data_IF_454178467890
#
_entry.id   IF_454178467890
#
_cell.length_a   1.000
_cell.length_b   1.000
_cell.length_c   1.000
_cell.angle_alpha   90.00
_cell.angle_beta   90.00
_cell.angle_gamma   90.00
#
_symmetry.space_group_name_H-M   'P 1'
#
loop_
_entity.id
_entity.type
_entity.pdbx_description
1 polymer ?
#
# COMPACT_ATOMS: atom_id res chain seq x y z
N UNK A 1 9.31 -12.24 -9.91
CA UNK A 1 9.22 -11.19 -8.51
C UNK A 1 9.14 -9.84 -9.00
N UNK A 2 9.38 -9.15 -9.81
CA UNK A 2 8.79 -7.48 -10.25
C UNK A 2 7.51 -6.88 -10.15
N UNK A 3 6.73 -7.98 -11.10
CA UNK A 3 5.11 -7.96 -11.54
C UNK A 3 4.30 -8.20 -10.31
N UNK A 4 5.32 -8.61 -9.07
CA UNK A 4 4.32 -8.86 -7.64
C UNK A 4 3.90 -7.59 -6.78
N UNK A 5 4.86 -6.81 -7.01
CA UNK A 5 4.56 -5.29 -6.01
C UNK A 5 3.42 -4.41 -6.42
N UNK A 6 2.59 -4.27 -6.89
CA UNK A 6 1.41 -3.66 -7.62
C UNK A 6 0.36 -4.69 -6.87
N UNK A 7 -0.09 -5.92 -6.98
CA UNK A 7 -0.98 -6.71 -6.57
C UNK A 7 -0.44 -6.66 -5.05
N UNK A 8 0.40 -6.97 -4.54
CA UNK A 8 1.01 -6.68 -3.23
C UNK A 8 0.43 -5.99 -2.38
N UNK A 9 0.58 -4.49 -3.11
CA UNK A 9 0.45 -3.19 -2.31
C UNK A 9 -1.37 -2.86 -2.94
N UNK A 10 -1.61 -3.51 -3.79
CA UNK A 10 -3.39 -3.90 -3.52
C UNK A 10 -4.01 -4.51 -2.74
N UNK A 11 -3.29 -5.70 -2.41
CA UNK A 11 -3.96 -7.00 -1.37
C UNK A 11 -3.68 -5.86 -0.27
N UNK A 12 -2.78 -5.13 0.42
CA UNK A 12 -2.51 -4.06 1.47
C UNK A 12 -4.10 -3.40 1.52
N UNK A 13 -4.09 -2.79 0.79
CA UNK A 13 -4.92 -1.85 0.69
C UNK A 13 -6.27 -2.21 0.78
N UNK A 14 -6.69 -3.87 -0.17
CA UNK A 14 -7.59 -4.31 0.09
C UNK A 14 -7.97 -4.93 1.50
N UNK A 15 -7.00 -5.41 1.83
CA UNK A 15 -7.17 -6.09 3.52
C UNK A 15 -7.48 -4.86 4.31
N UNK A 16 -6.68 -3.66 4.40
CA UNK A 16 -7.60 -2.32 5.31
C UNK A 16 -8.85 -1.97 4.95
N UNK A 17 -8.94 -1.76 4.10
CA UNK A 17 -10.79 -2.23 3.71
C UNK A 17 -11.44 -2.55 4.48
N UNK A 18 -11.24 -3.98 4.07
CA UNK A 18 -12.13 -5.09 4.93
C UNK A 18 -12.00 -4.99 6.24
N UNK A 19 -10.63 -4.79 6.42
CA UNK A 19 -10.43 -4.60 8.28
C UNK A 19 -11.13 -3.38 9.05
N UNK A 20 -11.43 -2.26 8.37
CA UNK A 20 -12.35 -1.19 8.68
C UNK A 20 -14.19 -1.65 8.11
N UNK A 21 -14.49 -2.47 7.71
CA UNK A 21 -15.62 -2.88 7.04
C UNK A 21 -16.26 -3.96 8.05
N UNK A 22 -15.52 -5.24 8.63
CA UNK A 22 -15.34 -5.87 9.64
C UNK A 22 -15.09 -5.20 11.48
N UNK A 23 -14.53 -4.36 10.99
CA UNK A 23 -14.25 -3.97 12.71
C UNK A 23 -15.04 -2.53 13.24
N UNK A 24 -15.30 -2.06 12.16
CA UNK A 24 -15.28 -0.18 12.27
C UNK A 24 -17.18 -0.18 11.84
N UNK A 25 -18.09 -1.62 11.09
CA UNK A 25 -19.03 -0.93 10.41
C UNK A 25 -19.87 -0.42 10.92
N UNK A 26 -20.11 -0.11 12.35
CA UNK A 26 -20.98 0.90 12.51
C UNK A 26 -20.62 2.20 12.87
N UNK A 27 -19.53 2.48 12.61
CA UNK A 27 -18.50 4.38 12.66
C UNK A 27 -19.13 4.35 10.81
N UNK A 28 -19.03 3.23 10.02
CA UNK A 28 -18.60 3.54 8.68
C UNK A 28 -20.23 3.77 8.06
N UNK A 29 -21.39 3.05 8.86
CA UNK A 29 -23.05 3.22 8.59
C UNK A 29 -23.45 4.33 9.01
N UNK A 30 -22.80 4.83 10.04
CA UNK A 30 -22.97 6.11 11.01
C UNK A 30 -22.73 6.98 9.70
N UNK A 31 -21.47 7.71 9.73
CA UNK A 31 -20.39 7.86 8.29
C UNK A 31 -22.00 8.23 7.51
N UNK A 32 -22.27 7.25 6.84
CA UNK A 32 -23.20 6.95 4.92
C UNK A 32 -24.61 7.50 5.87
N UNK A 33 -25.05 7.50 6.70
CA UNK A 33 -26.60 7.66 7.36
C UNK A 33 -26.58 9.21 7.35
N UNK A 34 -25.35 9.84 8.65
CA UNK A 34 -25.45 11.63 8.21
C UNK A 34 -25.14 12.05 7.30
N UNK A 35 -25.20 11.28 6.02
CA UNK A 35 -24.75 12.24 4.85
C UNK A 35 -23.43 12.97 4.02
N UNK A 36 -22.06 12.24 4.75
CA UNK A 36 -20.90 11.96 4.27
C UNK A 36 -20.10 13.48 4.62
N UNK A 37 -21.12 14.78 4.50
CA UNK A 37 -20.61 15.97 4.62
C UNK A 37 -20.40 16.59 6.46
N UNK A 38 -19.33 16.84 6.77
CA UNK A 38 -18.66 17.52 7.78
C UNK A 38 -18.95 15.82 9.14
N UNK A 39 -19.16 14.96 9.32
CA UNK A 39 -19.76 13.95 10.12
C UNK A 39 -18.83 12.82 10.70
N UNK A 40 -17.09 13.01 10.37
CA UNK A 40 -16.41 12.85 10.41
C UNK A 40 -16.10 13.62 12.13
N UNK A 41 -15.53 14.60 12.11
CA UNK A 41 -15.20 15.53 12.77
C UNK A 41 -16.22 17.04 12.68
N UNK A 42 -17.41 16.70 13.55
CA UNK A 42 -18.71 17.74 13.27
C UNK A 42 -18.29 18.65 14.52
N UNK A 43 -17.87 18.55 15.45
CA UNK A 43 -17.01 19.52 16.90
C UNK A 43 -16.19 18.79 17.52
N UNK A 44 -14.67 19.46 17.17
CA UNK A 44 -13.36 18.98 17.69
C UNK A 44 -13.35 19.19 19.40
N UNK A 45 -14.49 20.19 19.90
CA UNK A 45 -14.76 19.70 21.73
C UNK A 45 -14.76 18.33 22.08
N UNK A 46 -15.73 17.54 21.49
CA UNK A 46 -15.87 16.53 21.37
C UNK A 46 -15.53 15.23 20.64
N UNK A 47 -15.18 14.26 21.30
CA UNK A 47 -13.67 13.27 20.58
C UNK A 47 -14.68 12.69 19.45
N UNK A 48 -14.89 12.30 18.48
CA UNK A 48 -15.41 11.58 17.39
C UNK A 48 -14.23 10.27 17.11
N UNK A 49 -13.41 9.70 17.97
CA UNK A 49 -12.57 8.92 17.51
C UNK A 49 -12.63 7.73 17.11
N UNK A 50 -13.91 7.27 16.93
CA UNK A 50 -14.06 6.02 16.58
C UNK A 50 -14.57 6.43 15.17
N UNK A 51 -14.98 7.02 14.83
CA UNK A 51 -15.10 7.60 12.95
C UNK A 51 -13.96 8.20 12.55
N UNK A 52 -13.34 9.01 13.16
CA UNK A 52 -11.80 9.49 12.81
C UNK A 52 -11.37 8.16 12.17
N UNK A 53 -10.71 7.17 13.06
CA UNK A 53 -10.44 6.03 13.33
C UNK A 53 -11.08 5.15 11.46
N UNK A 54 -12.31 4.78 11.59
CA UNK A 54 -12.75 4.25 10.29
C UNK A 54 -12.28 5.05 9.20
N UNK A 55 -12.63 6.37 8.94
CA UNK A 55 -12.07 7.43 7.72
C UNK A 55 -10.87 7.22 7.38
N UNK A 56 -9.74 7.72 8.40
CA UNK A 56 -8.59 7.18 8.23
C UNK A 56 -8.15 5.54 8.04
N UNK A 57 -9.17 4.95 8.03
CA UNK A 57 -8.10 3.39 7.02
C UNK A 57 -9.02 3.23 5.98
N UNK A 58 -10.06 3.69 5.61
CA UNK A 58 -10.89 3.81 4.26
C UNK A 58 -9.80 5.19 3.57
N UNK A 59 -9.53 6.24 3.81
CA UNK A 59 -8.44 6.62 2.96
C UNK A 59 -7.38 5.97 3.08
N UNK A 60 -6.82 5.18 3.67
CA UNK A 60 -5.27 4.47 3.52
C UNK A 60 -5.77 3.49 2.66
N UNK A 61 -6.83 2.48 3.02
CA UNK A 61 -6.99 1.35 2.44
C UNK A 61 -7.38 1.59 0.59
N UNK A 62 -7.91 2.88 0.62
CA UNK A 62 -8.45 3.27 -0.85
C UNK A 62 -7.03 3.98 -1.59
N UNK A 63 -6.19 4.25 -0.96
CA UNK A 63 -5.11 5.47 -1.21
C UNK A 63 -3.88 4.14 -1.98
N UNK A 64 -3.51 3.19 -0.73
CA UNK A 64 -2.64 2.01 -1.12
C UNK A 64 -3.37 0.97 -1.94
N UNK A 65 -4.43 0.88 -2.36
CA UNK A 65 -5.33 0.30 -3.38
C UNK A 65 -4.74 1.10 -4.53
N UNK A 66 -4.81 2.06 -5.17
CA UNK A 66 -4.89 3.34 -5.93
C UNK A 66 -3.51 3.08 -6.04
N UNK A 67 -2.48 3.16 -5.59
CA UNK A 67 -1.13 3.23 -5.79
C UNK A 67 -0.93 1.98 -6.39
N UNK A 68 -1.25 0.69 -5.94
CA UNK A 68 -0.83 -0.26 -6.02
C UNK A 68 -1.34 -1.18 -7.37
N UNK A 69 -2.40 -0.28 -8.07
CA UNK A 69 -2.92 -0.09 -9.02
C UNK A 69 -1.66 0.74 -10.13
N UNK A 70 -1.64 1.65 -9.85
CA UNK A 70 -0.50 2.47 -10.42
C UNK A 70 1.05 1.79 -10.37
N UNK A 71 1.09 0.93 -9.45
CA UNK A 71 2.50 0.52 -9.76
C UNK A 71 2.48 -0.67 -10.43
N UNK A 72 1.40 -1.33 -10.73
CA UNK A 72 1.35 -2.70 -11.21
C UNK A 72 1.28 -1.80 -12.87
N UNK A 73 0.32 -1.01 -12.75
CA UNK A 73 -0.18 -0.34 -14.69
C UNK A 73 1.74 0.17 -14.99
N UNK A 74 2.23 0.62 -13.63
CA UNK A 74 3.68 1.28 -14.60
C UNK A 74 4.49 0.04 -14.91
N UNK A 75 4.64 -0.78 -14.09
CA UNK A 75 5.43 -2.05 -14.39
C UNK A 75 5.16 -2.76 -15.66
N UNK A 76 4.09 -2.80 -15.27
CA UNK A 76 3.59 -3.26 -17.18
C UNK A 76 3.67 -2.20 -18.40
N UNK A 77 3.77 -0.99 -18.36
CA UNK A 77 4.03 -0.10 -19.57
C UNK A 77 5.90 0.12 -19.29
N UNK A 78 6.55 0.24 -18.85
CA UNK A 78 7.54 0.09 -18.64
C UNK A 78 8.58 -0.78 -18.74
N UNK A 79 7.98 -1.73 -17.89
CA UNK A 79 9.45 -2.87 -17.04
C UNK A 79 10.06 -2.29 -16.22
N UNK A 80 9.59 -1.42 -15.66
CA UNK A 80 10.73 -0.80 -14.48
C UNK A 80 9.61 0.10 -13.19
N UNK A 81 10.61 -0.18 -11.76
CA UNK A 81 9.74 -0.06 -10.90
C UNK A 81 10.79 1.12 -10.50
N UNK A 82 9.94 3.04 -11.09
CA UNK A 82 11.14 3.94 -9.84
C UNK A 82 11.46 3.60 -8.65
N UNK A 83 12.93 4.08 -8.13
CA UNK A 83 13.67 3.47 -7.65
C UNK A 83 12.77 4.07 -5.71
N UNK A 84 12.66 5.40 -6.12
CA UNK A 84 12.09 6.68 -4.98
C UNK A 84 10.65 6.19 -4.33
N UNK A 85 9.98 5.47 -5.05
CA UNK A 85 9.08 4.68 -4.26
C UNK A 85 9.04 3.85 -3.53
N UNK A 86 10.48 2.74 -3.02
CA UNK A 86 10.33 1.50 -2.68
C UNK A 86 11.19 2.49 -1.45
N UNK A 87 11.78 3.31 -1.41
CA UNK A 87 12.64 4.06 -0.30
C UNK A 87 11.56 5.09 0.57
N UNK A 88 10.78 5.94 -0.31
CA UNK A 88 9.62 6.86 0.34
C UNK A 88 8.46 5.39 1.10
N UNK A 89 8.58 4.45 1.12
CA UNK A 89 6.80 3.44 1.24
C UNK A 89 8.34 3.04 2.86
N UNK A 90 9.75 2.83 2.50
CA UNK A 90 10.15 2.37 3.57
C UNK A 90 10.49 2.91 4.69
N UNK A 91 10.71 4.15 4.46
CA UNK A 91 10.95 5.66 5.53
C UNK A 91 9.25 5.73 5.85
N UNK A 92 8.24 5.69 5.36
CA UNK A 92 6.73 5.49 5.21
C UNK A 92 6.91 4.46 7.20
N UNK A 93 6.83 3.69 6.70
CA UNK A 93 6.58 1.82 7.21
C UNK A 93 7.49 2.18 7.85
N UNK A 94 8.97 2.60 8.24
CA UNK A 94 9.59 2.80 9.60
C UNK A 94 9.36 4.02 10.54
N UNK A 95 8.93 5.34 10.17
CA UNK A 95 7.65 6.08 10.34
C UNK A 95 6.77 5.45 11.44
N UNK A 96 5.88 4.88 11.08
CA UNK A 96 4.80 4.35 10.97
C UNK A 96 5.19 3.26 12.38
N UNK A 97 6.03 2.25 12.29
CA UNK A 97 6.65 1.15 13.32
C UNK A 97 6.67 1.87 14.92
N UNK A 98 7.69 3.12 14.12
CA UNK A 98 8.64 4.00 15.36
C UNK A 98 7.10 4.61 15.86
N UNK A 99 6.20 5.15 15.46
CA UNK A 99 5.25 5.89 16.00
C UNK A 99 4.28 5.23 16.36
N UNK A 100 3.68 3.27 15.90
CA UNK A 100 2.68 2.93 16.59
C UNK A 100 3.29 1.42 16.31
N UNK A 101 4.07 0.86 17.24
CA UNK A 101 4.81 -0.24 17.20
C UNK A 101 3.39 -1.69 17.21
N UNK A 102 2.13 -1.46 17.61
CA UNK A 102 0.93 -2.68 17.15
C UNK A 102 0.48 -2.42 16.37
N UNK A 103 0.74 -1.68 15.16
CA UNK A 103 0.14 -1.35 13.85
C UNK A 103 0.51 -2.13 12.96
N UNK A 104 -0.43 -2.05 11.30
CA UNK A 104 -0.29 -2.66 10.26
C UNK A 104 1.11 -2.37 9.89
N UNK A 105 1.38 -1.15 9.86
CA UNK A 105 2.88 -0.68 9.31
C UNK A 105 3.92 -1.91 8.97
N UNK A 106 4.00 -2.90 9.83
CA UNK A 106 4.68 -4.22 9.75
C UNK A 106 4.45 -5.07 8.40
N UNK A 107 3.40 -5.09 7.76
CA UNK A 107 3.16 -5.19 6.47
C UNK A 107 3.85 -4.49 5.21
N UNK A 108 3.61 -3.45 5.57
CA UNK A 108 4.61 -2.22 4.61
C UNK A 108 5.74 -2.54 4.63
N UNK A 109 6.75 -2.77 5.43
CA UNK A 109 8.17 -2.66 5.74
C UNK A 109 8.89 -3.78 4.79
N UNK A 110 8.07 -5.32 4.89
CA UNK A 110 8.67 -6.34 3.64
C UNK A 110 8.42 -5.95 2.12
N UNK A 111 7.45 -5.41 2.00
CA UNK A 111 6.91 -4.66 0.70
C UNK A 111 7.72 -3.83 0.43
N UNK A 112 7.82 -2.91 1.23
CA UNK A 112 8.76 -1.44 0.68
C UNK A 112 10.35 -2.27 0.70
N UNK A 113 10.89 -3.30 0.86
CA UNK A 113 11.88 -3.86 0.76
C UNK A 113 11.84 -4.30 -0.09
N UNK A 114 11.08 -5.18 -1.17
CA UNK A 114 10.82 -6.16 -1.80
C UNK A 114 10.88 -4.65 -2.91
N UNK A 115 10.10 -3.73 -2.67
CA UNK A 115 9.98 -2.74 -3.86
C UNK A 115 11.24 -2.06 -4.14
N UNK A 116 12.36 -1.86 -2.93
CA UNK A 116 13.50 -1.73 -3.46
C UNK A 116 14.47 -2.19 -4.11
N UNK A 117 14.66 -3.67 -3.47
CA UNK A 117 15.33 -4.70 -4.16
C UNK A 117 14.52 -4.63 -5.59
N UNK A 118 13.73 -4.56 -5.93
CA UNK A 118 13.03 -4.99 -7.42
C UNK A 118 13.60 -3.59 -8.14
N UNK A 119 13.54 -2.34 -7.58
CA UNK A 119 13.80 -1.48 -8.21
C UNK A 119 15.46 -1.27 -8.62
N UNK A 120 16.18 -2.41 -7.79
CA UNK A 120 17.42 -1.94 -8.07
C UNK A 120 18.40 -2.91 -9.43
N UNK A 121 17.04 -3.94 -9.57
CA UNK A 121 17.44 -4.76 -10.25
C UNK A 121 17.00 -4.54 -11.47
N UNK A 122 17.69 -3.92 -11.96
CA UNK A 122 17.32 -3.07 -13.62
C UNK A 122 17.31 -4.30 -14.74
N UNK A 123 16.52 -3.53 -15.68
CA UNK A 123 16.84 -4.37 -17.17
C UNK A 123 17.75 -5.20 -17.51
N UNK A 124 18.97 -4.85 -17.60
CA UNK A 124 20.29 -5.60 -17.68
C UNK A 124 20.35 -6.88 -16.96
N UNK A 125 19.70 -7.29 -15.69
CA UNK A 125 20.21 -8.24 -14.75
C UNK A 125 19.51 -9.88 -16.10
N UNK A 126 17.83 -9.47 -16.30
CA UNK A 126 17.41 -10.12 -17.03
C UNK A 126 17.49 -10.52 -18.66
N UNK A 127 18.19 -9.18 -19.37
CA UNK A 127 19.08 -9.55 -20.31
C UNK A 127 20.11 -10.71 -20.28
N UNK A 128 20.65 -10.60 -19.30
CA UNK A 128 22.08 -11.14 -18.89
C UNK A 128 22.07 -12.68 -18.15
N UNK A 129 20.41 -12.89 -17.73
CA UNK A 129 19.64 -13.80 -17.32
C UNK A 129 19.13 -14.45 -19.21
N UNK A 130 18.90 -14.10 -19.32
CA UNK A 130 18.07 -14.63 -20.98
C UNK A 130 19.00 -15.30 -21.39
N UNK A 131 20.75 -14.64 -21.98
CA UNK A 131 20.88 -15.14 -22.78
C UNK A 131 22.08 -16.68 -21.63
N UNK A 132 22.13 -16.12 -20.68
CA UNK A 132 22.94 -17.09 -20.25
C UNK A 132 22.16 -18.58 -20.37
N UNK A 133 20.69 -18.09 -20.06
CA UNK A 133 19.42 -19.67 -20.15
C UNK A 133 20.39 -20.13 -21.99
N UNK A 134 19.77 -19.21 -22.85
CA UNK A 134 20.23 -19.78 -24.19
C UNK A 134 21.41 -20.17 -24.54
N UNK A 135 22.44 -19.88 -23.49
CA UNK A 135 23.65 -20.30 -23.67
C UNK A 135 23.88 -21.96 -23.61
N UNK A 136 23.07 -22.24 -22.17
CA UNK A 136 22.95 -23.61 -21.64
C UNK A 136 22.14 -24.63 -22.58
N UNK A 137 21.05 -23.70 -22.53
CA UNK A 137 20.44 -24.77 -23.88
C UNK A 137 20.84 -25.10 -25.28
N UNK A 138 21.36 -24.91 -25.70
CA UNK A 138 22.00 -25.10 -27.11
C UNK A 138 23.36 -25.47 -27.37
#
# INVERSE_FOLDING_TARGET
>A
MRRLCGPLLMATGALDLLYVLVFHARQVAAIAQDGFFNVVDPNPAFSTFDRETAFWHLMFGATTLILGGLVHWSQDRTGTLPSFLGWSLLALGLAGVVMMPFSGFWIILPLAVLMVVVARRGPLEDVAEGERRRRVAG
#
